data_IF_033240969852
#
_entry.id   IF_033240969852
#
_cell.length_a   1.000
_cell.length_b   1.000
_cell.length_c   1.000
_cell.angle_alpha   90.00
_cell.angle_beta   90.00
_cell.angle_gamma   90.00
#
_symmetry.space_group_name_H-M   'P 1'
#
loop_
_entity.id
_entity.type
_entity.pdbx_description
1 polymer ?
#
# COMPACT_ATOMS: atom_id res chain seq x y z
N UNK A 1 -3.23 9.94 5.39
CA UNK A 1 -2.30 10.43 4.64
C UNK A 1 -3.73 9.98 3.07
N UNK A 2 -4.17 10.54 2.51
CA UNK A 2 -5.31 9.58 1.49
C UNK A 2 -3.89 9.46 0.09
N UNK A 3 -3.83 8.09 -0.10
CA UNK A 3 -3.10 8.16 -1.78
C UNK A 3 -3.97 8.51 -2.82
N UNK A 4 -3.66 9.29 -3.83
CA UNK A 4 -4.43 9.19 -4.99
C UNK A 4 -3.66 8.28 -6.07
N UNK A 5 -4.42 7.24 -6.53
CA UNK A 5 -3.60 6.43 -7.24
C UNK A 5 -4.10 7.33 -9.04
N UNK A 6 -3.06 7.36 -9.49
CA UNK A 6 -3.38 7.41 -10.69
C UNK A 6 -3.05 6.12 -12.04
N UNK A 7 -4.08 5.30 -12.44
CA UNK A 7 -4.47 4.19 -12.85
C UNK A 7 -3.46 4.68 -14.30
N UNK A 8 -3.84 5.64 -15.08
CA UNK A 8 -2.95 6.00 -16.17
C UNK A 8 -1.34 6.15 -16.01
N UNK A 9 -0.95 6.76 -15.18
CA UNK A 9 0.75 6.85 -15.07
C UNK A 9 1.35 5.84 -15.03
N UNK A 10 0.62 4.57 -14.13
CA UNK A 10 1.01 3.22 -13.41
C UNK A 10 0.85 2.39 -14.45
N UNK A 11 0.36 2.64 -15.54
CA UNK A 11 0.34 1.59 -16.88
C UNK A 11 -0.56 0.76 -16.31
N UNK A 12 -2.04 0.93 -15.37
CA UNK A 12 -3.05 -0.19 -15.53
C UNK A 12 -4.00 0.36 -15.96
N UNK A 13 -4.15 1.18 -16.62
CA UNK A 13 -5.77 1.53 -17.30
C UNK A 13 -5.83 0.81 -18.45
N UNK A 14 -5.18 0.27 -19.44
CA UNK A 14 -4.96 -0.47 -20.41
C UNK A 14 -5.54 -2.10 -20.43
N UNK A 15 -5.43 -2.73 -19.19
CA UNK A 15 -6.23 -3.65 -18.11
C UNK A 15 -7.30 -3.47 -18.40
N UNK A 16 -8.03 -2.25 -17.85
CA UNK A 16 -9.26 -1.72 -17.15
C UNK A 16 -10.11 -1.54 -18.48
N UNK A 17 -9.12 -0.93 -19.92
CA UNK A 17 -10.14 -0.64 -21.31
C UNK A 17 -10.45 -2.37 -21.51
N UNK A 18 -9.52 -3.36 -21.77
CA UNK A 18 -9.92 -4.13 -21.91
C UNK A 18 -10.96 -5.37 -21.48
N UNK A 19 -11.52 -4.61 -20.26
CA UNK A 19 -12.38 -4.85 -19.17
C UNK A 19 -13.92 -4.08 -19.24
N UNK A 20 -15.16 -4.54 -18.93
CA UNK A 20 -16.10 -3.74 -18.94
C UNK A 20 -16.16 -2.66 -17.71
N UNK A 21 -16.05 -1.06 -19.21
CA UNK A 21 -16.29 0.44 -18.62
C UNK A 21 -17.18 0.86 -19.05
N UNK A 22 -17.23 2.55 -18.38
CA UNK A 22 -18.24 2.95 -19.35
C UNK A 22 -18.02 4.83 -18.89
N UNK A 23 -17.77 5.11 -20.21
CA UNK A 23 -17.27 6.55 -20.30
C UNK A 23 -19.18 7.02 -20.26
N UNK A 24 -19.02 8.37 -19.40
CA UNK A 24 -20.07 9.28 -19.41
C UNK A 24 -19.62 10.87 -19.45
N UNK A 25 -20.20 11.61 -20.51
CA UNK A 25 -19.89 12.84 -20.73
C UNK A 25 -20.73 14.24 -20.16
N UNK A 26 -21.65 13.47 -19.50
CA UNK A 26 -23.11 14.56 -18.71
C UNK A 26 -23.19 13.67 -17.30
N UNK A 27 -23.22 14.80 -16.75
CA UNK A 27 -23.91 14.41 -15.07
C UNK A 27 -25.00 15.80 -14.85
N UNK A 28 -25.87 15.42 -13.96
CA UNK A 28 -27.04 16.13 -13.55
C UNK A 28 -26.82 15.94 -11.78
N UNK A 29 -27.04 16.86 -11.33
CA UNK A 29 -27.08 16.97 -10.23
C UNK A 29 -28.37 17.66 -9.99
N UNK A 30 -29.41 17.04 -8.44
CA UNK A 30 -30.76 18.10 -8.13
C UNK A 30 -30.42 17.59 -6.68
N UNK A 31 -31.56 18.54 -5.91
CA UNK A 31 -32.12 17.58 -4.84
C UNK A 31 -33.70 17.61 -4.87
N UNK A 32 -33.84 16.91 -3.46
CA UNK A 32 -35.15 16.09 -3.93
C UNK A 32 -36.17 16.98 -3.37
N UNK A 33 -35.74 18.15 -2.69
CA UNK A 33 -36.82 19.19 -2.13
C UNK A 33 -37.42 20.35 -3.26
N UNK A 34 -36.71 20.29 -4.20
CA UNK A 34 -36.94 21.64 -5.20
C UNK A 34 -36.85 20.75 -6.81
N UNK A 35 -37.06 21.70 -7.36
CA UNK A 35 -37.30 21.97 -8.86
C UNK A 35 -36.04 22.17 -9.49
N UNK A 36 -35.15 22.58 -9.00
CA UNK A 36 -33.77 22.90 -9.47
C UNK A 36 -32.90 22.15 -9.71
N UNK A 37 -31.88 21.88 -10.90
CA UNK A 37 -31.01 21.17 -11.17
C UNK A 37 -29.85 21.78 -12.25
N UNK A 38 -28.74 21.43 -11.55
CA UNK A 38 -27.31 21.58 -12.58
C UNK A 38 -26.83 20.34 -13.16
N UNK A 39 -26.54 21.00 -14.67
CA UNK A 39 -26.05 20.26 -15.65
C UNK A 39 -24.54 20.08 -15.93
N UNK A 40 -23.87 19.32 -16.34
CA UNK A 40 -22.13 19.32 -16.60
C UNK A 40 -22.49 18.43 -17.41
N UNK A 41 -21.62 18.75 -18.84
CA UNK A 41 -21.41 18.25 -20.22
C UNK A 41 -19.24 18.64 -19.92
N UNK A 42 -19.04 17.54 -20.90
CA UNK A 42 -17.54 17.72 -20.51
C UNK A 42 -17.79 18.75 -22.20
N UNK A 43 -17.92 18.39 -23.10
CA UNK A 43 -17.95 19.33 -24.32
C UNK A 43 -18.19 20.96 -24.06
N UNK A 44 -18.58 21.36 -22.95
CA UNK A 44 -18.78 22.85 -22.15
C UNK A 44 -17.05 23.27 -21.92
N UNK A 45 -16.14 22.48 -22.02
CA UNK A 45 -15.43 22.56 -21.58
C UNK A 45 -13.79 22.08 -22.15
N UNK A 46 -14.51 21.37 -23.52
CA UNK A 46 -13.69 20.75 -24.80
C UNK A 46 -13.12 19.55 -24.65
N UNK A 47 -13.66 19.12 -23.40
CA UNK A 47 -13.26 17.42 -23.15
C UNK A 47 -14.49 16.43 -23.35
N UNK A 48 -14.03 15.46 -24.30
CA UNK A 48 -14.85 14.45 -24.75
C UNK A 48 -15.39 13.48 -23.73
N UNK A 49 -15.23 13.37 -22.76
CA UNK A 49 -15.74 12.60 -21.24
C UNK A 49 -15.78 13.33 -20.08
N UNK A 50 -16.33 13.31 -18.92
CA UNK A 50 -16.23 13.50 -17.96
C UNK A 50 -15.44 13.12 -17.13
N UNK A 51 -15.64 11.95 -17.54
CA UNK A 51 -15.16 10.39 -16.65
C UNK A 51 -15.39 8.87 -16.89
N UNK A 52 -15.05 8.10 -16.30
CA UNK A 52 -15.05 6.24 -16.65
C UNK A 52 -15.54 5.98 -15.43
N UNK A 53 -16.70 5.20 -15.47
CA UNK A 53 -17.35 4.31 -14.10
C UNK A 53 -17.05 2.73 -14.64
N UNK A 54 -16.26 2.12 -13.90
CA UNK A 54 -15.08 1.46 -13.49
C UNK A 54 -15.91 0.33 -12.65
N UNK A 55 -15.76 -0.96 -12.75
CA UNK A 55 -16.92 -2.03 -11.55
C UNK A 55 -15.04 -1.81 -10.40
N UNK A 56 -15.72 -2.17 -9.35
CA UNK A 56 -14.14 -2.22 -8.65
C UNK A 56 -13.79 -3.43 -8.67
N UNK A 57 -13.97 -4.52 -8.71
CA UNK A 57 -13.42 -5.76 -9.03
C UNK A 57 -12.38 -6.04 -10.30
N UNK A 58 -12.98 -4.66 -11.60
CA UNK A 58 -12.02 -4.39 -12.79
C UNK A 58 -10.92 -4.13 -12.01
N UNK A 59 -11.07 -2.70 -11.51
CA UNK A 59 -9.91 -2.07 -11.13
C UNK A 59 -8.66 -2.40 -10.11
N UNK A 60 -9.36 -3.32 -9.36
CA UNK A 60 -8.44 -4.13 -8.50
C UNK A 60 -8.02 -5.17 -9.30
N UNK A 61 -8.53 -6.29 -10.08
CA UNK A 61 -7.34 -6.52 -10.93
C UNK A 61 -6.92 -6.41 -11.87
N UNK A 62 -6.98 -5.34 -12.74
CA UNK A 62 -6.36 -4.23 -13.80
C UNK A 62 -4.95 -4.12 -12.76
N UNK A 63 -5.06 -3.61 -11.27
CA UNK A 63 -3.74 -3.17 -10.33
C UNK A 63 -3.01 -3.95 -10.31
N UNK A 64 -3.50 -5.16 -10.23
CA UNK A 64 -2.81 -6.80 -9.48
C UNK A 64 -2.22 -6.89 -10.81
N UNK A 65 -2.36 -7.64 -11.86
CA UNK A 65 -2.37 -7.29 -12.99
C UNK A 65 -0.35 -6.20 -13.57
N UNK A 66 -1.28 -5.63 -13.45
CA UNK A 66 0.39 -4.69 -13.83
C UNK A 66 1.13 -4.75 -12.39
N UNK A 67 1.02 -5.14 -11.19
CA UNK A 67 1.67 -5.35 -10.25
C UNK A 67 2.23 -6.87 -10.97
N UNK A 68 1.62 -7.67 -11.15
CA UNK A 68 2.13 -9.03 -11.61
C UNK A 68 3.71 -8.70 -12.56
N UNK A 69 3.23 -7.71 -13.34
CA UNK A 69 3.96 -7.59 -15.14
C UNK A 69 5.44 -6.69 -14.66
N UNK A 70 5.41 -5.91 -13.21
CA UNK A 70 6.85 -5.41 -12.43
C UNK A 70 7.47 -6.83 -11.74
N UNK A 71 6.73 -7.09 -11.05
CA UNK A 71 7.20 -8.02 -10.11
C UNK A 71 8.26 -9.34 -10.29
N UNK A 72 8.06 -9.19 -11.59
CA UNK A 72 9.72 -10.14 -12.70
C UNK A 72 11.34 -9.52 -11.99
N UNK A 73 11.41 -8.01 -11.20
CA UNK A 73 12.27 -7.36 -10.84
C UNK A 73 12.00 -7.30 -9.38
N UNK A 74 11.32 -8.37 -8.59
CA UNK A 74 10.89 -8.27 -7.57
C UNK A 74 11.19 -9.43 -6.73
N UNK A 75 11.53 -9.65 -5.26
CA UNK A 75 12.51 -10.41 -4.76
C UNK A 75 10.99 -11.54 -4.12
N UNK A 76 10.11 -11.24 -4.04
CA UNK A 76 8.46 -12.33 -3.31
C UNK A 76 7.12 -11.18 -2.71
N UNK A 77 6.26 -12.09 -3.36
CA UNK A 77 4.76 -11.82 -2.92
C UNK A 77 3.93 -12.96 -2.08
N UNK A 78 4.09 -12.61 -0.84
CA UNK A 78 3.55 -13.26 0.10
C UNK A 78 1.92 -13.21 0.07
N UNK A 79 1.14 -14.43 -0.40
CA UNK A 79 -0.35 -14.68 -0.70
C UNK A 79 -0.80 -15.21 0.70
N UNK A 80 -2.18 -15.07 1.26
CA UNK A 80 -2.91 -15.60 1.82
C UNK A 80 -1.94 -15.79 3.33
N UNK A 81 -1.17 -14.59 3.76
CA UNK A 81 -0.98 -14.75 5.34
C UNK A 81 -1.58 -13.44 5.70
N UNK A 82 -1.99 -13.51 7.25
CA UNK A 82 -2.04 -12.39 8.18
C UNK A 82 -1.16 -11.78 8.98
N UNK A 83 -0.87 -10.59 9.09
CA UNK A 83 -0.44 -9.90 9.88
C UNK A 83 -0.69 -10.27 11.13
N UNK A 84 0.23 -10.76 12.28
CA UNK A 84 -0.26 -11.09 13.41
C UNK A 84 0.13 -9.88 14.33
N UNK A 85 1.44 -9.42 14.94
CA UNK A 85 2.05 -8.91 15.20
C UNK A 85 2.87 -7.74 14.64
N UNK A 86 3.47 -6.80 15.04
CA UNK A 86 4.55 -5.75 14.49
C UNK A 86 5.26 -5.65 16.15
N UNK A 87 6.53 -5.61 15.89
CA UNK A 87 7.51 -5.29 17.15
C UNK A 87 8.48 -4.55 16.46
N UNK A 88 8.35 -3.09 16.97
CA UNK A 88 8.88 -1.94 16.77
C UNK A 88 10.76 -1.95 17.30
N UNK A 89 11.88 -1.64 16.78
CA UNK A 89 13.12 -1.39 17.83
C UNK A 89 12.63 -0.50 18.64
N UNK A 90 13.20 -1.05 19.81
CA UNK A 90 13.31 -0.05 20.96
C UNK A 90 14.21 1.02 20.72
N UNK A 91 14.05 2.30 20.65
CA UNK A 91 15.19 2.99 20.83
C UNK A 91 15.53 3.36 22.21
N UNK A 92 16.50 2.37 22.33
CA UNK A 92 17.35 2.50 23.76
C UNK A 92 18.45 3.75 23.33
N UNK A 93 17.67 4.63 24.32
CA UNK A 93 18.82 5.75 24.76
C UNK A 93 20.15 5.57 25.06
N UNK A 94 21.06 5.54 24.08
CA UNK A 94 22.45 5.42 24.63
C UNK A 94 22.45 6.13 26.34
N UNK A 95 22.11 4.92 27.40
CA UNK A 95 22.87 5.80 28.08
C UNK A 95 24.82 5.79 27.71
N UNK A 96 24.93 6.81 28.05
CA UNK A 96 26.65 7.12 28.23
C UNK A 96 27.10 6.46 29.00
N UNK A 97 27.51 4.89 29.27
CA UNK A 97 27.96 4.36 30.09
C UNK A 97 29.69 3.94 29.64
N UNK A 98 30.28 4.83 29.71
CA UNK A 98 31.77 4.76 29.78
C UNK A 98 32.23 3.18 29.80
N UNK A 99 33.25 2.45 29.18
CA UNK A 99 34.12 1.27 29.57
C UNK A 99 34.98 1.56 30.40
N UNK A 100 34.65 0.85 31.70
CA UNK A 100 36.32 0.45 32.59
C UNK A 100 36.24 -0.86 32.37
N UNK A 101 37.32 -1.73 32.03
CA UNK A 101 38.59 -3.04 32.29
C UNK A 101 36.76 -4.28 32.62
N UNK A 102 37.42 -5.19 31.91
CA UNK A 102 38.13 -6.79 31.87
C UNK A 102 36.80 -7.47 32.47
N UNK A 103 36.00 -8.73 31.18
CA UNK A 103 36.55 -10.08 31.33
C UNK A 103 35.93 -10.46 30.44
N UNK A 104 36.61 -11.91 29.65
CA UNK A 104 35.98 -12.03 27.93
C UNK A 104 34.96 -13.22 28.42
N UNK A 105 33.63 -12.71 28.16
CA UNK A 105 33.00 -13.65 28.13
C UNK A 105 32.37 -14.20 26.53
N UNK A 106 32.82 -15.50 26.27
CA UNK A 106 32.75 -16.26 25.40
C UNK A 106 30.55 -16.48 24.67
N UNK A 107 30.70 -15.79 23.72
CA UNK A 107 29.17 -16.25 23.51
C UNK A 107 29.29 -16.13 21.94
N UNK A 108 29.36 -16.67 20.55
CA UNK A 108 29.10 -16.35 19.48
C UNK A 108 28.29 -15.81 18.91
N UNK A 109 28.41 -14.10 19.06
CA UNK A 109 27.25 -13.41 18.84
C UNK A 109 27.21 -13.47 17.26
N UNK A 110 26.64 -14.48 16.90
CA UNK A 110 26.48 -14.29 15.30
C UNK A 110 25.81 -12.79 14.68
N UNK A 111 26.59 -12.06 13.64
CA UNK A 111 26.83 -11.06 13.03
C UNK A 111 25.28 -10.56 12.59
N UNK A 112 24.35 -11.59 12.66
CA UNK A 112 22.95 -11.47 12.32
C UNK A 112 22.27 -10.32 13.42
N UNK A 113 22.62 -10.64 14.79
CA UNK A 113 21.51 -10.24 15.98
C UNK A 113 21.95 -8.56 15.94
N UNK A 114 23.15 -8.10 15.34
CA UNK A 114 23.50 -7.04 15.41
C UNK A 114 22.50 -6.17 13.99
N UNK A 115 22.40 -6.61 12.96
CA UNK A 115 21.49 -6.18 11.65
C UNK A 115 19.66 -5.99 12.11
N UNK A 116 19.90 -6.92 12.54
CA UNK A 116 17.82 -6.93 13.16
C UNK A 116 17.81 -5.56 14.56
N UNK A 117 18.49 -5.18 14.89
CA UNK A 117 18.73 -4.63 16.09
C UNK A 117 17.68 -2.97 15.66
N UNK A 118 17.88 -2.33 14.45
CA UNK A 118 16.95 -1.57 14.40
C UNK A 118 15.65 -1.83 12.95
N UNK A 119 15.49 -3.13 12.73
CA UNK A 119 14.03 -3.57 12.00
C UNK A 119 13.04 -3.83 12.73
N UNK A 120 11.45 -3.05 12.42
CA UNK A 120 10.63 -3.85 12.61
C UNK A 120 10.56 -4.87 12.34
N UNK A 121 9.57 -5.96 13.21
CA UNK A 121 9.89 -7.29 13.07
C UNK A 121 8.30 -7.06 12.83
N UNK A 122 7.96 -8.59 11.77
CA UNK A 122 6.56 -8.51 11.52
C UNK A 122 6.43 -10.24 11.56
N UNK A 123 5.35 -10.65 12.63
CA UNK A 123 5.30 -11.96 12.65
C UNK A 123 4.16 -12.35 12.11
N UNK A 124 3.79 -13.12 11.58
CA UNK A 124 3.00 -13.87 10.21
C UNK A 124 2.22 -15.06 10.99
N UNK A 125 0.85 -15.45 10.20
CA UNK A 125 -0.07 -16.33 10.64
C UNK A 125 0.49 -17.84 10.32
N UNK A 126 1.28 -17.97 9.39
CA UNK A 126 1.92 -19.01 9.11
C UNK A 126 3.62 -19.47 9.98
N UNK A 127 3.14 -18.51 10.93
CA UNK A 127 4.52 -19.30 11.96
C UNK A 127 5.97 -18.13 11.45
N UNK A 128 5.77 -17.17 10.21
CA UNK A 128 7.25 -16.80 9.80
C UNK A 128 7.15 -15.46 10.24
N UNK A 129 8.55 -14.80 10.16
CA UNK A 129 9.15 -13.72 10.76
C UNK A 129 9.30 -12.67 9.58
N UNK A 130 9.23 -11.52 9.44
CA UNK A 130 9.98 -10.77 8.67
C UNK A 130 10.45 -9.71 8.70
N UNK A 131 11.56 -8.99 8.35
CA UNK A 131 12.20 -8.17 9.22
C UNK A 131 12.02 -6.73 8.17
N UNK A 132 12.02 -5.66 8.18
CA UNK A 132 11.98 -4.74 7.42
C UNK A 132 12.08 -3.37 7.70
N UNK A 133 12.91 -2.44 7.24
CA UNK A 133 13.43 -0.93 7.66
C UNK A 133 11.91 -0.39 7.76
N UNK A 134 11.01 -0.52 7.00
CA UNK A 134 9.80 0.38 6.21
C UNK A 134 8.69 -0.36 6.38
N UNK A 135 7.77 -0.64 7.06
CA UNK A 135 6.36 -1.40 6.61
C UNK A 135 5.24 -0.16 6.46
N UNK A 136 4.54 -0.49 5.05
CA UNK A 136 3.49 0.26 4.48
C UNK A 136 1.91 -0.34 5.06
N UNK A 137 1.46 -0.01 5.71
CA UNK A 137 -0.01 -0.13 5.86
C UNK A 137 -0.75 0.43 4.78
N UNK A 138 -1.37 -0.87 3.57
CA UNK A 138 -2.82 -0.98 2.45
C UNK A 138 -3.24 -1.49 2.77
N UNK A 139 -4.08 -2.15 4.57
CA UNK A 139 -4.77 -3.10 4.42
C UNK A 139 -6.37 -2.20 4.90
N UNK A 140 -6.41 -1.49 4.64
CA UNK A 140 -7.61 -0.51 4.91
C UNK A 140 -8.25 0.28 6.48
N UNK A 141 -9.30 -0.07 6.49
CA UNK A 141 -9.42 0.75 7.75
C UNK A 141 -9.21 0.30 9.24
N UNK A 142 -9.14 -1.47 9.04
CA UNK A 142 -8.88 -2.05 10.32
C UNK A 142 -7.38 -2.54 10.14
N UNK A 143 -6.42 -1.50 9.57
CA UNK A 143 -5.39 -1.89 9.75
C UNK A 143 -4.79 -2.03 11.07
N UNK A 144 -3.73 -3.02 11.45
CA UNK A 144 -2.98 -2.90 12.68
C UNK A 144 -1.38 -2.57 12.49
N UNK A 145 -1.30 -1.59 11.29
CA UNK A 145 -0.36 -0.76 11.29
C UNK A 145 -0.26 0.36 11.47
N UNK A 146 -0.96 0.80 12.47
CA UNK A 146 -1.75 2.53 13.13
C UNK A 146 -0.82 2.41 14.10
#
# INVERSE_FOLDING_TARGET
MRVHINVAEIGAWEHVQQQRHAFFGKMQVWDYTGLGYTRYNARDVGKEYLGCVVENKVLCNSLLLRLQEELNDMESVIYLTRLVSLTFPSKSRQARMKPTSSEPLSAGHSTEELYCSNLVKLDLSDGRSLYSKLVIGADGSKSNVR
#
